data_IF_443991643349
#
_entry.id   IF_443991643349
#
_cell.length_a   1.000
_cell.length_b   1.000
_cell.length_c   1.000
_cell.angle_alpha   90.00
_cell.angle_beta   90.00
_cell.angle_gamma   90.00
#
_symmetry.space_group_name_H-M   'P 1'
#
loop_
_entity.id
_entity.type
_entity.pdbx_description
1 polymer ?
#
# COMPACT_ATOMS: atom_id res chain seq x y z
N UNK A 1 -10.69 16.36 5.52
CA UNK A 1 -11.07 14.29 5.31
C UNK A 1 -11.46 13.97 3.81
N UNK A 2 -11.68 13.10 3.21
CA UNK A 2 -12.00 12.67 2.41
C UNK A 2 -12.38 11.28 2.40
N UNK A 3 -13.30 9.91 2.32
CA UNK A 3 -12.89 8.88 2.14
C UNK A 3 -13.80 8.23 0.59
N UNK A 4 -13.51 7.96 -0.48
CA UNK A 4 -14.02 7.82 -1.68
C UNK A 4 -13.12 6.06 -2.23
N UNK A 5 -14.22 5.38 -2.20
CA UNK A 5 -13.98 3.96 -3.10
C UNK A 5 -12.88 3.09 -2.11
N UNK A 6 -12.87 3.37 -0.89
CA UNK A 6 -12.24 2.72 0.39
C UNK A 6 -10.57 3.56 0.59
N UNK A 7 -10.62 4.24 -0.53
CA UNK A 7 -9.32 5.46 -0.04
C UNK A 7 -9.27 6.75 1.02
N UNK A 8 -8.59 6.71 1.97
CA UNK A 8 -8.52 8.03 2.40
C UNK A 8 -7.70 8.91 2.31
N UNK A 9 -8.30 10.25 2.62
CA UNK A 9 -7.37 11.66 1.87
C UNK A 9 -7.41 12.56 3.26
N UNK A 10 -6.16 12.64 3.34
CA UNK A 10 -5.59 14.28 4.16
C UNK A 10 -4.78 15.30 3.31
N UNK A 11 -5.28 15.95 3.39
CA UNK A 11 -4.64 17.28 2.91
C UNK A 11 -5.01 18.69 3.59
N UNK A 12 -4.09 19.84 3.14
CA UNK A 12 -3.95 21.18 3.70
C UNK A 12 -3.71 21.67 2.07
N UNK A 13 -3.00 23.24 2.50
CA UNK A 13 -2.57 23.64 0.73
C UNK A 13 -1.86 23.79 0.36
N UNK A 14 -0.65 22.61 0.80
CA UNK A 14 0.91 22.20 0.28
C UNK A 14 0.77 20.42 0.48
N UNK A 15 0.35 19.63 1.53
CA UNK A 15 0.47 18.43 1.31
C UNK A 15 -0.83 18.02 1.15
N UNK A 16 -1.00 16.52 0.77
CA UNK A 16 -1.40 15.72 0.28
C UNK A 16 -1.14 13.90 0.72
N UNK A 17 -1.87 13.30 1.53
CA UNK A 17 -1.55 11.83 1.63
C UNK A 17 -2.66 11.17 1.36
N UNK A 18 -2.46 10.23 0.56
CA UNK A 18 -3.72 9.12 0.24
C UNK A 18 -3.48 7.46 0.43
N UNK A 19 -3.99 7.37 1.37
CA UNK A 19 -3.84 5.93 1.69
C UNK A 19 -4.89 4.94 1.11
N UNK A 20 -4.86 3.87 0.66
CA UNK A 20 -5.90 2.55 0.57
C UNK A 20 -6.01 1.72 1.90
N UNK A 21 -7.00 2.05 2.33
CA UNK A 21 -8.11 1.37 3.24
C UNK A 21 -8.89 0.57 2.52
N UNK A 22 -9.36 0.47 1.27
CA UNK A 22 -9.86 -0.48 0.65
C UNK A 22 -10.13 -2.33 0.92
N UNK A 23 -11.60 -2.93 1.01
CA UNK A 23 -11.65 -3.81 1.19
C UNK A 23 -11.31 -4.91 -0.26
N UNK A 24 -11.13 -5.98 -0.54
CA UNK A 24 -11.27 -6.83 -1.75
C UNK A 24 -12.94 -6.13 -2.50
N UNK A 25 -13.12 -6.45 -3.35
CA UNK A 25 -14.65 -6.40 -3.87
C UNK A 25 -14.58 -7.57 -4.13
N UNK A 26 -15.80 -7.54 -4.37
CA UNK A 26 -16.52 -9.09 -4.94
C UNK A 26 -15.87 -10.17 -6.69
N UNK A 27 -15.37 -11.00 -6.39
CA UNK A 27 -14.71 -11.27 -7.22
C UNK A 27 -15.28 -11.44 -8.79
N UNK A 28 -16.39 -11.30 -8.97
CA UNK A 28 -17.26 -10.79 -10.39
C UNK A 28 -16.83 -9.15 -10.59
N UNK A 29 -16.52 -8.54 -9.49
CA UNK A 29 -15.65 -7.25 -9.98
C UNK A 29 -14.08 -6.73 -9.85
N UNK A 30 -13.76 -7.89 -9.90
CA UNK A 30 -11.97 -7.48 -9.24
C UNK A 30 -11.03 -7.63 -10.56
N UNK A 31 -11.77 -7.48 -12.01
CA UNK A 31 -10.56 -7.51 -12.79
C UNK A 31 -10.15 -6.41 -13.00
N UNK A 32 -10.32 -5.69 -12.21
CA UNK A 32 -9.40 -4.38 -12.75
C UNK A 32 -8.71 -4.08 -11.27
N UNK A 33 -9.07 -4.92 -9.84
CA UNK A 33 -8.33 -5.18 -8.59
C UNK A 33 -7.07 -4.69 -8.43
N UNK A 34 -6.09 -4.35 -7.20
CA UNK A 34 -4.77 -4.06 -7.28
C UNK A 34 -4.57 -4.35 -5.79
N UNK A 35 -3.82 -5.21 -5.63
CA UNK A 35 -3.32 -5.92 -4.29
C UNK A 35 -2.32 -4.61 -3.40
N UNK A 36 -2.98 -2.90 -3.49
CA UNK A 36 -2.21 -2.19 -2.73
C UNK A 36 -2.53 -1.91 -1.33
N UNK A 37 -3.07 -2.91 -0.73
CA UNK A 37 -3.88 -2.61 0.65
C UNK A 37 -2.65 -1.56 1.21
N UNK A 38 -3.39 -0.72 2.19
CA UNK A 38 -2.30 -0.17 3.10
C UNK A 38 -1.08 0.79 2.02
N UNK A 39 -1.02 0.36 0.93
CA UNK A 39 -0.39 1.59 0.19
C UNK A 39 -0.92 3.15 0.35
N UNK A 40 0.34 4.20 0.28
CA UNK A 40 -0.07 5.25 0.22
C UNK A 40 0.75 6.23 -1.04
N UNK A 41 0.24 7.13 -1.04
CA UNK A 41 0.84 7.88 -1.63
C UNK A 41 0.78 9.50 -1.31
N UNK A 42 2.00 10.45 -1.58
CA UNK A 42 2.52 11.21 -0.48
C UNK A 42 2.88 12.68 -1.71
N UNK A 43 2.12 13.37 -1.67
CA UNK A 43 2.53 14.98 -2.84
C UNK A 43 2.79 16.20 -1.33
N UNK A 44 3.66 16.59 -2.13
CA UNK A 44 4.19 18.04 -1.33
C UNK A 44 4.15 19.01 -2.51
N UNK A 45 3.94 20.38 -2.20
CA UNK A 45 3.18 21.32 -3.87
C UNK A 45 2.96 21.38 -5.09
N UNK A 46 1.87 20.19 -4.91
CA UNK A 46 1.66 19.33 -6.15
C UNK A 46 2.55 18.49 -6.81
N UNK A 47 3.68 18.07 -6.35
CA UNK A 47 4.45 17.20 -6.65
C UNK A 47 4.62 15.77 -5.90
N UNK A 48 4.67 14.87 -6.69
CA UNK A 48 4.65 13.48 -6.31
C UNK A 48 5.82 12.69 -5.44
N UNK A 49 6.04 12.95 -4.31
CA UNK A 49 7.26 12.86 -2.90
C UNK A 49 6.78 10.79 -3.47
N UNK A 50 6.35 10.17 -3.16
CA UNK A 50 5.94 8.65 -2.75
C UNK A 50 4.67 8.62 -3.71
N UNK A 51 4.66 7.33 -4.35
CA UNK A 51 3.76 6.89 -5.19
C UNK A 51 3.72 5.40 -5.30
N UNK A 52 2.69 5.05 -6.22
CA UNK A 52 2.46 3.43 -6.58
C UNK A 52 2.46 3.24 -8.05
N UNK A 53 3.13 2.41 -8.59
CA UNK A 53 3.79 2.01 -10.39
C UNK A 53 1.68 2.12 -11.10
N UNK A 54 1.00 2.45 -10.55
CA UNK A 54 -0.03 2.59 -11.53
C UNK A 54 -0.35 1.33 -11.62
N UNK A 55 -1.79 1.32 -12.68
CA UNK A 55 -2.57 0.27 -13.56
C UNK A 55 -2.02 0.16 -14.90
N UNK A 56 -1.82 -1.05 -15.59
CA UNK A 56 -1.47 -1.51 -16.82
C UNK A 56 -2.73 -2.47 -17.62
N UNK A 57 -3.55 -1.51 -18.19
CA UNK A 57 -4.61 -1.75 -18.84
C UNK A 57 -4.84 -3.11 -19.86
N UNK A 58 -3.75 -3.42 -20.17
CA UNK A 58 -3.90 -4.36 -20.94
C UNK A 58 -3.97 -5.35 -20.42
N UNK A 59 -5.02 -6.87 -20.41
CA UNK A 59 -5.34 -7.88 -20.15
C UNK A 59 -4.47 -9.07 -20.57
N UNK A 60 -3.83 -8.87 -21.59
CA UNK A 60 -3.62 -10.04 -22.46
C UNK A 60 -1.77 -9.64 -22.41
N UNK A 61 -1.35 -8.52 -21.87
CA UNK A 61 -0.03 -7.94 -21.49
C UNK A 61 0.56 -8.82 -19.87
N UNK A 62 2.20 -9.58 -19.90
CA UNK A 62 2.45 -9.52 -18.57
C UNK A 62 2.49 -8.33 -17.85
N UNK A 63 2.24 -7.01 -18.01
CA UNK A 63 2.53 -6.23 -17.18
C UNK A 63 0.95 -5.72 -16.27
N UNK A 64 0.30 -6.44 -16.80
CA UNK A 64 -1.38 -6.48 -16.43
C UNK A 64 -1.45 -6.96 -15.16
N UNK A 65 -0.51 -8.15 -14.79
CA UNK A 65 -1.06 -8.93 -13.60
C UNK A 65 0.15 -8.36 -12.83
N UNK A 66 1.28 -7.81 -13.18
CA UNK A 66 2.63 -7.58 -12.22
C UNK A 66 2.09 -6.40 -11.59
N UNK A 67 1.47 -5.16 -12.76
CA UNK A 67 1.17 -3.68 -11.77
C UNK A 67 -0.21 -4.04 -11.03
N UNK A 68 -1.40 -5.48 -10.91
CA UNK A 68 -2.06 -5.59 -9.81
C UNK A 68 -1.05 -6.21 -8.31
N UNK A 69 0.28 -6.61 -8.61
CA UNK A 69 0.66 -7.19 -7.30
C UNK A 69 1.16 -6.44 -6.40
N UNK A 70 1.07 -6.77 -4.94
CA UNK A 70 1.29 -6.05 -4.02
C UNK A 70 2.98 -5.18 -4.31
N UNK A 71 4.05 -5.99 -4.82
CA UNK A 71 4.57 -5.51 -5.65
C UNK A 71 4.98 -4.19 -5.84
N UNK A 72 3.95 -3.96 -6.69
CA UNK A 72 3.79 -2.49 -7.36
C UNK A 72 3.08 -0.80 -6.65
N UNK A 73 3.07 -1.38 -5.29
CA UNK A 73 2.40 -0.44 -4.41
C UNK A 73 3.33 -0.26 -3.47
N UNK A 74 3.38 1.30 -2.60
CA UNK A 74 4.30 1.46 -1.69
C UNK A 74 3.92 0.84 -0.35
N UNK A 75 3.55 -0.42 -0.01
CA UNK A 75 3.29 -0.89 0.85
C UNK A 75 4.53 -2.41 1.44
N UNK A 76 4.31 -3.24 2.12
CA UNK A 76 5.04 -4.29 2.92
C UNK A 76 4.21 -5.49 2.08
N UNK A 77 5.45 -6.44 1.74
CA UNK A 77 4.83 -7.70 1.09
C UNK A 77 5.73 -8.90 2.10
N UNK A 78 5.13 -9.72 2.00
CA UNK A 78 5.65 -11.18 2.62
C UNK A 78 6.06 -11.88 1.69
N UNK A 79 7.33 -12.45 1.91
CA UNK A 79 7.81 -13.59 1.14
C UNK A 79 7.84 -13.71 -0.35
N UNK A 80 8.11 -12.23 -1.36
CA UNK A 80 7.53 -12.26 -2.43
C UNK A 80 6.32 -12.01 -2.78
N UNK A 81 5.01 -12.20 -1.90
CA UNK A 81 4.31 -12.80 -2.25
C UNK A 81 3.07 -11.61 -2.03
N UNK A 82 2.07 -11.62 -3.04
CA UNK A 82 0.71 -10.41 -2.82
C UNK A 82 -0.37 -10.96 -1.75
N UNK A 83 -0.64 -9.53 -1.03
CA UNK A 83 -1.88 -10.17 0.00
C UNK A 83 -2.65 -10.38 -0.53
N UNK A 84 -2.92 -10.56 -2.30
CA UNK A 84 -4.08 -11.00 -2.75
C UNK A 84 -3.26 -12.26 -3.86
N UNK A 85 -4.34 -13.48 -4.34
CA UNK A 85 -4.21 -14.20 -4.90
C UNK A 85 -5.18 -13.58 -6.35
N UNK A 86 -4.55 -13.89 -7.30
CA UNK A 86 -5.55 -13.58 -8.96
C UNK A 86 -4.82 -15.28 -9.89
N UNK A 87 -6.53 -15.21 -10.27
CA UNK A 87 -6.57 -16.15 -11.36
C UNK A 87 -7.00 -15.80 -12.42
N UNK A 88 -6.56 -16.11 -13.96
CA UNK A 88 -7.43 -16.08 -14.90
C UNK A 88 -8.45 -16.66 -15.03
N UNK A 89 -9.60 -15.94 -15.09
CA UNK A 89 -11.06 -16.32 -15.38
C UNK A 89 -11.28 -17.23 -16.69
N UNK A 90 -12.70 -17.65 -17.03
CA UNK A 90 -13.06 -18.27 -18.30
C UNK A 90 -13.15 -17.17 -19.22
N UNK A 91 -12.78 -15.67 -19.47
CA UNK A 91 -12.55 -14.74 -20.07
C UNK A 91 -11.26 -14.35 -20.45
N UNK A 92 -10.02 -14.60 -19.43
CA UNK A 92 -8.99 -14.66 -19.33
C UNK A 92 -8.23 -13.66 -18.14
N UNK A 93 -8.88 -12.75 -18.02
CA UNK A 93 -8.76 -11.71 -17.17
C UNK A 93 -8.49 -12.36 -15.77
N UNK A 94 -7.26 -11.46 -15.19
CA UNK A 94 -6.92 -11.68 -14.14
C UNK A 94 -8.01 -11.69 -12.65
N UNK A 95 -8.81 -12.22 -11.86
CA UNK A 95 -9.62 -11.56 -10.92
C UNK A 95 -9.17 -12.24 -9.67
N UNK A 96 -10.02 -12.01 -8.60
CA UNK A 96 -9.20 -12.73 -7.24
C UNK A 96 -9.67 -13.85 -7.12
N UNK A 97 -8.49 -14.17 -6.44
CA UNK A 97 -9.07 -15.89 -6.19
C UNK A 97 -9.26 -16.26 -4.78
N UNK A 98 -8.72 -15.20 -3.63
CA UNK A 98 -9.21 -14.82 -2.34
C UNK A 98 -9.48 -13.31 -1.93
N UNK A 99 -10.52 -13.23 -1.19
CA UNK A 99 -11.13 -11.78 -0.34
C UNK A 99 -9.97 -11.36 0.53
N UNK A 100 -9.83 -9.94 0.67
CA UNK A 100 -9.47 -9.15 2.14
C UNK A 100 -9.67 -8.29 2.96
N UNK A 101 -9.76 -8.46 4.06
CA UNK A 101 -10.50 -7.16 4.56
C UNK A 101 -9.52 -6.32 5.48
N UNK A 102 -9.72 -4.92 5.23
CA UNK A 102 -8.83 -3.75 5.64
C UNK A 102 -9.57 -3.34 6.94
N UNK A 103 -9.15 -3.45 8.88
CA UNK A 103 -9.81 -3.55 9.82
C UNK A 103 -8.94 -2.46 10.56
N UNK A 104 -9.52 -2.37 11.83
CA UNK A 104 -8.82 -1.11 12.76
C UNK A 104 -8.35 0.32 11.92
N UNK A 105 -9.09 0.26 11.00
CA UNK A 105 -9.00 1.97 10.67
C UNK A 105 -9.02 3.01 11.52
N UNK A 106 -8.22 3.75 12.00
CA UNK A 106 -8.28 5.35 13.09
C UNK A 106 -7.71 6.19 11.91
N UNK A 107 -8.33 7.40 11.60
CA UNK A 107 -8.11 8.44 11.16
C UNK A 107 -8.42 9.61 11.98
N UNK A 108 -7.45 10.23 11.99
CA UNK A 108 -7.10 11.67 13.08
C UNK A 108 -6.23 12.87 12.09
N UNK A 109 -7.04 14.34 12.68
CA UNK A 109 -6.01 14.80 11.96
C UNK A 109 -6.04 16.26 12.48
N UNK A 110 -5.29 17.00 12.90
CA UNK A 110 -5.76 18.30 13.30
C UNK A 110 -4.39 18.94 12.64
N UNK A 111 -4.05 20.38 13.39
CA UNK A 111 -3.01 21.57 12.84
C UNK A 111 -1.51 20.59 13.22
N UNK A 112 -1.41 20.05 13.94
CA UNK A 112 0.36 19.73 14.52
C UNK A 112 0.59 18.04 13.82
N UNK A 113 -1.09 17.27 13.98
CA UNK A 113 -0.76 15.80 13.84
C UNK A 113 -1.92 15.30 12.49
N UNK A 114 -1.39 14.43 11.69
CA UNK A 114 -2.25 13.61 10.85
C UNK A 114 -1.89 12.30 11.30
N UNK A 115 -2.69 11.46 11.49
CA UNK A 115 -2.52 10.17 11.58
C UNK A 115 -3.44 9.15 10.76
N UNK A 116 -3.16 8.10 10.17
CA UNK A 116 -3.73 7.45 9.40
C UNK A 116 -3.51 5.59 10.11
N UNK A 117 -4.29 4.86 10.46
CA UNK A 117 -3.97 3.48 10.69
C UNK A 117 -4.62 2.61 10.31
N UNK A 118 -4.16 1.38 9.71
CA UNK A 118 -5.43 0.24 9.53
C UNK A 118 -4.44 -1.11 9.65
N UNK A 119 -4.91 -2.34 9.57
CA UNK A 119 -4.51 -3.55 9.14
C UNK A 119 -5.18 -4.48 8.29
N UNK A 120 -4.59 -5.52 7.27
CA UNK A 120 -5.38 -6.25 6.87
C UNK A 120 -4.79 -7.76 7.06
N UNK A 121 -5.73 -8.66 6.53
CA UNK A 121 -5.62 -10.53 6.66
C UNK A 121 -5.21 -10.76 5.30
N UNK A 122 -4.60 -10.19 4.55
CA UNK A 122 -4.29 -10.79 3.43
C UNK A 122 -3.37 -11.89 3.48
N UNK A 123 -2.27 -11.86 4.28
CA UNK A 123 -1.49 -12.61 5.19
C UNK A 123 -1.62 -13.98 6.00
N UNK A 124 -3.18 -13.46 6.39
CA UNK A 124 -3.62 -14.48 7.61
C UNK A 124 -3.80 -15.91 7.11
N UNK A 125 -4.51 -16.40 6.03
CA UNK A 125 -4.72 -17.29 5.52
C UNK A 125 -3.43 -18.68 5.53
N UNK A 126 -2.21 -17.99 4.84
CA UNK A 126 -1.08 -18.45 4.34
C UNK A 126 -0.01 -18.31 5.45
N UNK A 127 -0.11 -17.18 5.97
CA UNK A 127 1.09 -17.41 7.06
C UNK A 127 0.55 -16.58 8.46
N UNK A 128 -0.66 -17.02 8.64
CA UNK A 128 -1.10 -16.42 10.24
C UNK A 128 -0.80 -14.84 10.27
N UNK A 129 -0.30 -14.28 9.41
CA UNK A 129 0.01 -12.60 9.72
C UNK A 129 -1.28 -12.03 9.43
N UNK A 130 -1.02 -10.94 10.18
CA UNK A 130 -2.01 -9.46 10.06
C UNK A 130 -0.85 -8.37 9.74
N UNK A 131 -0.49 -8.02 9.00
CA UNK A 131 -0.19 -6.00 8.03
C UNK A 131 -0.56 -5.08 9.33
N UNK A 132 -0.56 -4.40 10.16
CA UNK A 132 -0.81 -3.26 10.48
C UNK A 132 0.22 -1.79 9.95
N UNK A 133 -0.40 -0.81 9.26
CA UNK A 133 0.08 0.08 9.13
C UNK A 133 0.06 1.43 9.73
N UNK A 134 0.35 2.61 10.57
CA UNK A 134 0.45 3.61 11.17
C UNK A 134 1.29 4.53 9.89
N UNK A 135 0.94 5.74 10.18
CA UNK A 135 1.26 6.60 9.21
C UNK A 135 0.70 8.18 9.95
N UNK A 136 1.94 8.61 10.42
CA UNK A 136 1.73 10.21 10.90
C UNK A 136 2.55 11.21 9.90
N UNK A 137 2.07 11.88 9.92
CA UNK A 137 2.73 13.25 9.29
C UNK A 137 2.29 14.79 10.27
N UNK A 138 3.67 15.24 10.46
CA UNK A 138 4.08 16.19 11.47
C UNK A 138 3.77 17.77 10.38
N UNK A 139 3.09 18.04 10.28
CA UNK A 139 3.01 19.48 8.97
C UNK A 139 3.60 20.35 9.14
N UNK A 140 4.02 20.71 10.07
CA UNK A 140 5.01 22.03 11.11
C UNK A 140 6.50 21.07 10.18
N UNK A 141 6.78 20.56 10.61
CA UNK A 141 8.33 19.91 10.67
C UNK A 141 8.42 19.27 9.34
N UNK A 142 7.39 18.80 8.14
CA UNK A 142 7.07 18.47 7.11
C UNK A 142 7.51 17.21 7.21
N UNK A 143 7.51 16.36 8.35
CA UNK A 143 8.24 14.93 8.66
C UNK A 143 6.81 14.03 8.63
N UNK A 144 7.03 12.81 7.78
CA UNK A 144 6.68 11.96 7.87
C UNK A 144 7.13 10.31 8.76
N UNK A 145 6.18 9.74 9.53
CA UNK A 145 6.56 8.43 10.31
C UNK A 145 5.88 7.54 9.68
N UNK A 146 6.65 6.80 9.30
CA UNK A 146 5.55 5.04 8.91
C UNK A 146 6.16 3.88 9.99
N UNK A 147 5.48 3.62 10.75
CA UNK A 147 5.45 1.95 11.27
C UNK A 147 4.76 1.04 10.65
N UNK A 148 5.16 -0.28 10.20
CA UNK A 148 4.70 -1.70 9.68
C UNK A 148 4.93 -2.52 10.71
N UNK A 149 3.42 -2.97 11.43
CA UNK A 149 3.82 -4.03 12.00
C UNK A 149 3.41 -5.04 11.69
N UNK A 150 3.90 -6.51 12.00
CA UNK A 150 4.39 -7.80 11.90
C UNK A 150 2.86 -8.15 12.73
N UNK A 151 1.78 -8.83 12.59
CA UNK A 151 1.25 -9.55 14.06
C UNK A 151 1.01 -10.43 13.95
N UNK A 152 1.85 -11.90 14.28
CA UNK A 152 1.66 -13.66 14.21
C UNK A 152 0.49 -13.65 15.20
N UNK A 153 -0.57 -14.48 14.58
CA UNK A 153 -1.97 -14.97 15.24
C UNK A 153 -1.45 -16.52 15.46
N UNK A 154 -0.42 -16.80 15.10
CA UNK A 154 0.25 -18.39 15.20
C UNK A 154 1.78 -18.57 15.70
N UNK A 155 2.07 -19.60 16.15
CA UNK A 155 3.54 -19.60 16.06
C UNK A 155 4.39 -19.27 14.99
N UNK A 156 5.24 -18.68 15.43
CA UNK A 156 6.13 -17.82 14.73
C UNK A 156 6.95 -18.54 13.86
N UNK A 157 6.46 -18.33 12.53
CA UNK A 157 7.24 -18.91 11.16
C UNK A 157 8.42 -18.09 10.65
N UNK A 158 9.45 -18.34 10.74
CA UNK A 158 10.11 -17.29 9.95
C UNK A 158 9.96 -16.92 8.79
N UNK A 159 9.71 -15.59 8.06
CA UNK A 159 9.21 -15.02 6.85
C UNK A 159 10.24 -14.07 6.33
N UNK A 160 10.25 -13.75 5.11
CA UNK A 160 11.31 -12.37 4.73
C UNK A 160 10.12 -11.81 4.44
N UNK A 161 10.47 -10.67 4.49
CA UNK A 161 9.54 -9.37 4.16
C UNK A 161 10.29 -7.99 4.08
N UNK A 162 9.61 -7.08 3.01
CA UNK A 162 10.05 -6.34 1.81
C UNK A 162 8.80 -4.87 1.83
N UNK A 163 9.72 -3.65 2.32
CA UNK A 163 8.49 -2.50 2.67
C UNK A 163 9.50 -1.67 1.31
N UNK A 164 8.53 -1.71 0.20
CA UNK A 164 8.53 -0.44 -0.88
C UNK A 164 7.99 0.58 -0.59
N UNK A 165 8.50 1.75 -1.19
CA UNK A 165 8.29 3.00 -1.33
C UNK A 165 8.97 3.37 -3.18
N UNK A 166 8.06 3.54 -3.88
CA UNK A 166 7.87 3.85 -5.36
C UNK A 166 8.24 5.30 -5.46
N UNK A 167 9.13 5.73 -6.15
CA UNK A 167 9.07 6.62 -6.69
C UNK A 167 9.22 7.46 -7.95
N UNK A 168 8.79 8.73 -8.74
CA UNK A 168 8.44 8.70 -10.09
C UNK A 168 10.00 8.23 -10.58
N UNK A 169 9.83 7.90 -11.94
CA UNK A 169 11.22 7.37 -13.11
C UNK A 169 12.25 8.85 -13.02
N UNK A 170 12.15 9.75 -12.58
CA UNK A 170 12.63 11.46 -12.88
C UNK A 170 13.23 11.18 -11.33
N UNK A 171 13.35 10.62 -10.11
CA UNK A 171 13.70 10.74 -9.38
C UNK A 171 14.73 10.26 -9.22
N UNK A 172 16.23 10.86 -9.14
CA UNK A 172 17.40 10.43 -7.99
C UNK A 172 17.40 9.70 -6.55
N UNK A 173 17.70 8.75 -6.20
CA UNK A 173 17.68 8.31 -4.73
C UNK A 173 19.14 8.11 -4.71
N UNK A 174 19.94 8.49 -3.68
CA UNK A 174 21.23 8.59 -3.35
C UNK A 174 20.94 8.13 -1.52
N UNK A 175 21.69 6.43 -1.62
CA UNK A 175 21.82 5.96 -0.36
C UNK A 175 22.90 7.09 0.35
N UNK A 176 22.62 7.21 1.46
CA UNK A 176 23.76 7.73 2.44
C UNK A 176 24.81 6.63 2.78
N UNK A 177 26.08 7.07 3.47
CA UNK A 177 27.57 6.10 3.58
C UNK A 177 27.29 5.31 4.17
N UNK A 178 26.47 5.97 5.40
CA UNK A 178 25.97 4.98 6.95
C UNK A 178 25.10 4.07 6.45
N UNK A 179 24.16 3.71 5.46
CA UNK A 179 23.06 3.06 4.95
C UNK A 179 22.02 3.05 5.84
N UNK A 180 21.81 4.68 6.53
CA UNK A 180 20.28 4.82 7.26
C UNK A 180 19.53 5.31 6.37
N UNK A 181 20.00 6.40 5.25
CA UNK A 181 18.89 7.22 5.11
C UNK A 181 19.01 7.30 3.45
N UNK A 182 17.99 7.50 2.77
CA UNK A 182 17.83 7.69 1.07
C UNK A 182 17.85 9.34 0.92
N UNK A 183 18.35 9.89 0.17
CA UNK A 183 18.20 11.17 -0.52
C UNK A 183 17.76 11.37 -1.76
N UNK A 184 16.63 12.35 -2.06
CA UNK A 184 15.90 12.44 -3.15
C UNK A 184 16.18 13.50 -3.63
#
# INVERSE_FOLDING_TARGET
FNSVGGYSILKNKKDKIIVDFGKTPDKKYSADYQSGALSFEIFHDKEKVITNCGYFQNYNHKLNILSKSTAAHSTLSIDDRSSCKFKKDKLGYFALENTMKVTNKKIYHDDEIWEMQGSHDGYLKEYGILHQRNIKFFPKEFMYVGEDIIISKKDFRKVGFDIRFHLLPSTNAIKTQDKRSILL
#
